data_IF_148806039211
#
_entry.id   IF_148806039211
#
_cell.length_a   1.000
_cell.length_b   1.000
_cell.length_c   1.000
_cell.angle_alpha   90.00
_cell.angle_beta   90.00
_cell.angle_gamma   90.00
#
_symmetry.space_group_name_H-M   'P 1'
#
loop_
_entity.id
_entity.type
_entity.pdbx_description
1 polymer ?
#
# COMPACT_ATOMS: atom_id res chain seq x y z
N UNK A 1 -18.25 18.34 7.02
CA UNK A 1 -19.11 17.77 7.88
C UNK A 1 -18.50 16.90 8.69
N UNK A 2 -18.85 16.06 9.58
CA UNK A 2 -18.31 15.45 10.77
C UNK A 2 -18.65 14.11 10.13
N UNK A 3 -19.50 13.78 9.88
CA UNK A 3 -19.67 12.63 9.27
C UNK A 3 -19.06 11.60 8.50
N UNK A 4 -18.56 12.78 7.28
CA UNK A 4 -17.63 12.44 5.84
C UNK A 4 -16.48 12.03 6.47
N UNK A 5 -15.95 12.48 7.94
CA UNK A 5 -14.41 12.72 8.44
C UNK A 5 -14.60 11.20 9.33
N UNK A 6 -15.63 10.77 9.68
CA UNK A 6 -15.79 9.23 10.41
C UNK A 6 -15.76 8.31 9.37
N UNK A 7 -16.71 8.61 8.13
CA UNK A 7 -16.77 7.57 6.76
C UNK A 7 -14.81 7.32 6.69
N UNK A 8 -14.39 8.21 6.38
CA UNK A 8 -12.92 8.43 5.56
C UNK A 8 -12.44 7.58 6.96
N UNK A 9 -12.38 7.67 8.02
CA UNK A 9 -11.78 6.80 9.05
C UNK A 9 -12.24 5.12 9.15
N UNK A 10 -13.36 4.97 9.04
CA UNK A 10 -14.07 4.13 8.97
C UNK A 10 -13.45 3.19 7.73
N UNK A 11 -13.45 3.98 6.45
CA UNK A 11 -13.46 3.02 5.47
C UNK A 11 -11.52 2.72 5.20
N UNK A 12 -11.01 3.90 5.90
CA UNK A 12 -9.31 3.43 6.18
C UNK A 12 -9.30 2.23 7.12
N UNK A 13 -9.67 1.81 8.19
CA UNK A 13 -9.53 1.04 9.44
C UNK A 13 -10.15 0.12 8.36
N UNK A 14 -11.01 -0.23 7.72
CA UNK A 14 -11.22 -1.65 7.30
C UNK A 14 -10.51 -1.55 5.72
N UNK A 15 -9.50 -1.06 4.89
CA UNK A 15 -8.46 -1.42 4.21
C UNK A 15 -7.73 -1.87 5.12
N UNK A 16 -7.27 -1.45 6.62
CA UNK A 16 -6.03 -1.94 7.20
C UNK A 16 -6.26 -3.52 7.67
N UNK A 17 -7.69 -3.67 8.26
CA UNK A 17 -8.25 -4.77 8.04
C UNK A 17 -7.83 -5.94 7.61
N UNK A 18 -8.34 -5.83 6.05
CA UNK A 18 -8.33 -6.46 5.33
C UNK A 18 -6.91 -6.55 4.76
N UNK A 19 -5.69 -5.79 4.89
CA UNK A 19 -4.29 -6.05 4.59
C UNK A 19 -3.71 -7.04 6.14
N UNK A 20 -4.16 -6.42 6.95
CA UNK A 20 -3.49 -7.62 8.03
C UNK A 20 -4.26 -8.60 8.09
N UNK A 21 -5.60 -8.47 7.72
CA UNK A 21 -5.81 -10.64 7.11
C UNK A 21 -5.25 -10.93 6.41
N UNK A 22 -4.80 -10.40 5.66
CA UNK A 22 -4.23 -11.11 4.08
C UNK A 22 -2.77 -11.35 4.73
N UNK A 23 -2.14 -10.53 5.32
CA UNK A 23 -0.85 -10.96 6.01
C UNK A 23 -1.29 -12.80 6.98
N UNK A 24 -2.04 -11.83 7.28
CA UNK A 24 -2.22 -13.07 8.82
C UNK A 24 -2.62 -14.54 7.84
N UNK A 25 -3.26 -14.56 6.68
CA UNK A 25 -3.28 -15.55 6.02
C UNK A 25 -2.43 -16.18 5.57
N UNK A 26 -1.32 -15.38 4.91
CA UNK A 26 -0.19 -15.85 4.24
C UNK A 26 0.86 -16.04 5.28
N UNK A 27 0.31 -15.79 6.33
CA UNK A 27 1.45 -16.20 7.46
C UNK A 27 1.16 -17.62 8.04
N UNK A 28 0.22 -17.82 8.46
CA UNK A 28 -0.75 -19.15 8.91
C UNK A 28 -0.89 -19.97 7.72
N UNK A 29 -1.68 -20.17 6.59
CA UNK A 29 -1.77 -21.12 5.27
C UNK A 29 -0.14 -20.71 4.85
N UNK A 30 0.99 -21.16 4.70
CA UNK A 30 2.47 -19.90 4.34
C UNK A 30 2.53 -20.70 2.87
N UNK A 31 2.31 -22.27 2.97
CA UNK A 31 2.48 -23.10 1.93
C UNK A 31 1.88 -22.70 0.89
N UNK A 32 0.14 -23.25 0.94
CA UNK A 32 -0.56 -22.86 -0.10
C UNK A 32 -0.38 -21.51 -0.71
N UNK A 33 -0.02 -20.56 -0.11
CA UNK A 33 -0.07 -19.23 -0.85
C UNK A 33 1.13 -19.35 -1.41
N UNK A 34 2.41 -19.68 -0.45
CA UNK A 34 4.03 -19.88 -1.52
C UNK A 34 4.08 -20.96 -2.80
N UNK A 35 3.02 -21.55 -2.72
CA UNK A 35 2.73 -22.48 -4.26
C UNK A 35 2.15 -21.80 -5.67
N UNK A 36 1.49 -20.56 -4.67
CA UNK A 36 1.03 -19.42 -5.92
C UNK A 36 1.73 -18.47 -6.50
N UNK A 37 3.18 -18.44 -5.82
CA UNK A 37 3.99 -17.75 -6.13
C UNK A 37 5.59 -18.60 -6.89
N UNK A 38 5.23 -19.68 -6.53
CA UNK A 38 6.47 -20.45 -7.12
C UNK A 38 5.70 -20.82 -8.32
N UNK A 39 4.30 -21.09 -9.13
CA UNK A 39 3.82 -21.56 -9.99
C UNK A 39 3.51 -20.21 -10.73
N UNK A 40 3.28 -19.63 -10.41
CA UNK A 40 3.56 -17.90 -11.55
C UNK A 40 4.80 -17.99 -12.02
N UNK A 41 5.83 -17.50 -11.33
CA UNK A 41 7.34 -17.16 -11.08
C UNK A 41 7.95 -18.53 -12.17
N UNK A 42 7.47 -19.82 -11.68
CA UNK A 42 8.29 -21.35 -12.98
C UNK A 42 7.27 -21.14 -14.12
N UNK A 43 6.07 -20.59 -14.07
CA UNK A 43 5.67 -20.07 -15.61
C UNK A 43 4.98 -22.00 -15.89
N UNK A 44 4.96 -22.74 -14.93
CA UNK A 44 4.59 -24.08 -15.42
C UNK A 44 3.54 -24.17 -15.49
N UNK A 45 1.98 -23.66 -15.83
CA UNK A 45 1.04 -23.95 -15.55
C UNK A 45 0.71 -22.95 -17.07
N UNK A 46 1.25 -22.32 -17.87
CA UNK A 46 1.10 -21.30 -18.73
C UNK A 46 0.93 -22.40 -20.24
N UNK A 47 0.51 -22.06 -21.74
CA UNK A 47 0.27 -22.76 -22.64
C UNK A 47 1.63 -23.34 -23.14
N UNK A 48 1.19 -24.80 -23.29
CA UNK A 48 1.78 -25.84 -24.22
C UNK A 48 2.55 -25.01 -25.23
N UNK A 49 4.00 -24.51 -25.17
CA UNK A 49 4.74 -23.98 -26.65
C UNK A 49 4.66 -22.67 -26.16
N UNK A 50 4.74 -21.98 -25.26
CA UNK A 50 4.81 -20.56 -24.08
C UNK A 50 6.00 -19.81 -25.35
N UNK A 51 5.48 -18.87 -25.64
CA UNK A 51 7.28 -18.25 -26.21
C UNK A 51 8.02 -17.33 -24.79
N UNK A 52 7.38 -17.39 -24.27
CA UNK A 52 7.49 -16.39 -22.73
C UNK A 52 8.62 -17.08 -21.97
N UNK A 53 8.43 -18.59 -22.39
CA UNK A 53 9.34 -19.17 -20.95
C UNK A 53 10.39 -18.71 -20.74
N UNK A 54 11.70 -18.38 -21.46
CA UNK A 54 12.72 -17.22 -21.30
C UNK A 54 12.57 -16.51 -19.88
N UNK A 55 11.29 -16.12 -19.79
CA UNK A 55 11.41 -15.08 -18.66
C UNK A 55 11.18 -16.11 -16.95
N UNK A 56 10.80 -17.34 -17.12
CA UNK A 56 10.47 -18.34 -16.08
C UNK A 56 11.74 -18.40 -15.31
N UNK A 57 11.26 -18.00 -14.00
CA UNK A 57 12.41 -18.68 -12.42
C UNK A 57 12.34 -19.77 -12.16
N UNK A 58 13.25 -20.52 -11.83
CA UNK A 58 12.90 -22.22 -11.78
C UNK A 58 13.49 -22.15 -10.33
N UNK A 59 14.55 -21.44 -9.73
CA UNK A 59 15.02 -20.95 -8.51
C UNK A 59 14.53 -21.16 -7.13
N UNK A 60 14.27 -21.94 -6.15
CA UNK A 60 13.31 -21.74 -4.84
C UNK A 60 13.51 -20.27 -4.32
N UNK A 61 15.18 -19.77 -4.25
CA UNK A 61 15.40 -18.80 -3.56
C UNK A 61 14.63 -17.49 -3.68
N UNK A 62 14.39 -17.84 -4.88
CA UNK A 62 13.92 -16.46 -5.73
C UNK A 62 12.46 -16.57 -5.60
N UNK A 63 11.78 -17.60 -5.32
CA UNK A 63 10.43 -17.57 -5.09
C UNK A 63 9.82 -17.16 -3.33
N UNK A 64 11.14 -17.70 -2.95
CA UNK A 64 10.99 -17.36 -1.28
C UNK A 64 11.44 -15.87 -0.93
N UNK A 65 12.04 -15.39 -1.95
CA UNK A 65 12.61 -14.17 -1.97
C UNK A 65 11.75 -12.86 -2.47
N UNK A 66 10.63 -13.63 -3.60
CA UNK A 66 9.60 -12.88 -3.60
C UNK A 66 7.95 -12.66 -2.77
N UNK A 67 8.13 -14.19 -2.50
CA UNK A 67 6.45 -14.39 -1.66
C UNK A 67 6.97 -13.64 -0.14
N UNK A 68 8.12 -13.54 0.38
CA UNK A 68 8.58 -12.23 1.58
C UNK A 68 8.39 -11.35 1.38
N UNK A 69 8.96 -10.62 0.41
CA UNK A 69 8.57 -9.54 -0.09
C UNK A 69 7.01 -8.68 -0.65
N UNK A 70 6.20 -9.91 -1.27
CA UNK A 70 4.25 -9.60 -1.01
C UNK A 70 3.65 -9.44 0.47
N UNK A 71 4.52 -10.47 1.34
CA UNK A 71 4.03 -10.57 2.74
C UNK A 71 4.50 -9.24 3.16
N UNK A 72 6.22 -8.42 3.29
CA UNK A 72 6.19 -7.48 3.52
C UNK A 72 5.44 -6.23 3.21
N UNK A 73 5.21 -6.34 2.00
CA UNK A 73 4.56 -5.03 1.26
C UNK A 73 3.19 -4.51 2.00
N UNK A 74 2.38 -6.27 1.80
CA UNK A 74 0.77 -5.84 2.68
C UNK A 74 1.06 -5.86 4.27
N UNK A 75 1.87 -6.39 4.79
CA UNK A 75 1.90 -5.44 5.91
C UNK A 75 2.14 -4.36 6.11
N UNK A 76 3.30 -3.53 5.56
CA UNK A 76 3.67 -2.18 5.46
C UNK A 76 2.30 -1.55 5.24
N UNK A 77 1.57 -1.79 3.92
CA UNK A 77 0.35 -1.31 3.80
C UNK A 77 -0.78 -1.60 4.85
N UNK A 78 -0.83 -2.43 5.66
CA UNK A 78 -2.04 -2.97 6.70
C UNK A 78 -1.69 -1.75 7.63
N UNK A 79 0.16 -1.75 8.34
CA UNK A 79 0.02 -0.48 9.31
C UNK A 79 -0.11 0.49 9.23
N UNK A 80 0.74 0.85 8.24
CA UNK A 80 -0.04 2.51 7.15
C UNK A 80 -1.53 2.99 7.33
N UNK A 81 -1.86 1.82 6.52
CA UNK A 81 -3.76 2.15 7.27
C UNK A 81 -4.11 2.22 8.92
N UNK A 82 -3.83 1.68 9.35
CA UNK A 82 -3.86 1.41 10.60
C UNK A 82 -3.46 2.52 11.09
N UNK A 83 -2.29 2.68 10.97
CA UNK A 83 -1.77 4.27 12.04
C UNK A 83 -2.37 5.81 11.45
N UNK A 84 -2.60 5.34 9.97
CA UNK A 84 -3.65 6.52 9.57
C UNK A 84 -4.84 6.67 9.94
N UNK A 85 -5.42 5.52 9.84
CA UNK A 85 -6.93 5.23 10.50
C UNK A 85 -7.03 5.93 12.10
N UNK A 86 -6.31 5.31 12.95
CA UNK A 86 -5.67 5.94 14.19
C UNK A 86 -5.29 7.48 14.42
N UNK A 87 -4.79 8.13 13.62
CA UNK A 87 -4.08 9.44 13.55
C UNK A 87 -5.15 10.35 12.76
N UNK A 88 -6.29 9.59 12.15
CA UNK A 88 -7.59 10.47 11.83
C UNK A 88 -8.67 10.85 12.88
N UNK A 89 -8.60 9.34 13.64
CA UNK A 89 -9.65 9.48 14.94
C UNK A 89 -9.15 10.20 15.61
N UNK A 90 -8.03 10.26 15.88
CA UNK A 90 -7.78 11.46 17.23
C UNK A 90 -7.42 12.70 16.48
N UNK A 91 -7.69 12.94 15.11
CA UNK A 91 -7.79 14.52 15.16
C UNK A 91 -8.94 14.59 14.59
N UNK A 92 -10.15 13.75 14.76
CA UNK A 92 -11.57 14.04 13.69
C UNK A 92 -12.36 15.22 13.68
N UNK A 93 -12.07 16.13 15.15
CA UNK A 93 -12.68 17.12 15.83
C UNK A 93 -11.87 18.61 15.19
N UNK A 94 -10.48 18.78 14.94
CA UNK A 94 -9.57 19.23 14.77
C UNK A 94 -9.84 20.23 13.52
N UNK A 95 -9.46 21.06 12.74
CA UNK A 95 -9.55 22.13 11.91
C UNK A 95 -9.32 21.38 10.73
N UNK A 96 -9.56 22.05 9.40
CA UNK A 96 -10.07 21.18 8.31
C UNK A 96 -8.51 21.25 7.77
N UNK A 97 -7.41 22.03 8.29
CA UNK A 97 -5.93 21.56 7.51
C UNK A 97 -5.26 20.95 8.61
N UNK A 98 -5.88 20.32 9.88
CA UNK A 98 -5.05 19.27 10.37
C UNK A 98 -4.94 18.30 10.39
N UNK A 99 -6.64 17.92 10.03
CA UNK A 99 -7.46 16.60 9.58
C UNK A 99 -6.58 16.39 8.31
N UNK A 100 -6.40 18.01 7.11
CA UNK A 100 -6.01 17.36 5.82
C UNK A 100 -4.43 16.64 6.21
N UNK A 101 -3.69 17.02 6.67
CA UNK A 101 -2.10 16.71 7.18
C UNK A 101 -2.23 15.38 7.53
N UNK A 102 -3.46 15.00 8.42
CA UNK A 102 -2.88 13.60 9.11
C UNK A 102 -3.32 12.44 8.16
N UNK A 103 -4.09 12.79 6.92
CA UNK A 103 -4.14 11.86 5.62
C UNK A 103 -2.96 11.26 5.12
N UNK A 104 -1.40 11.72 5.51
CA UNK A 104 -0.47 11.21 4.87
C UNK A 104 -0.08 9.40 5.01
N UNK A 105 -0.45 9.31 6.15
CA UNK A 105 -0.45 7.77 6.35
C UNK A 105 -0.99 7.19 5.36
N UNK A 106 -2.12 7.70 5.48
CA UNK A 106 -3.17 6.60 4.32
C UNK A 106 -3.07 6.99 2.72
N UNK A 107 -2.16 7.69 2.62
CA UNK A 107 -1.68 8.05 1.13
C UNK A 107 -0.31 6.94 0.84
N UNK A 108 0.61 7.49 2.14
CA UNK A 108 2.09 6.37 1.92
C UNK A 108 0.64 4.39 1.82
N UNK A 109 0.15 4.27 2.59
CA UNK A 109 -0.68 2.95 3.02
C UNK A 109 -1.16 2.74 1.47
N UNK A 110 -2.30 3.48 0.78
CA UNK A 110 -2.36 3.26 -0.42
C UNK A 110 -1.32 2.87 -1.63
N UNK A 111 0.08 3.95 -1.60
CA UNK A 111 0.50 3.70 -2.73
C UNK A 111 1.98 2.45 -1.95
N UNK A 112 1.62 1.70 -1.47
CA UNK A 112 2.38 0.69 -0.73
C UNK A 112 1.39 -0.38 -1.31
N UNK A 113 0.10 -0.17 -1.21
CA UNK A 113 -1.02 -1.25 -1.78
C UNK A 113 -0.77 -1.08 -3.26
N UNK A 114 -1.35 0.01 -3.74
CA UNK A 114 -1.11 0.29 -5.35
C UNK A 114 0.38 -0.47 -5.67
N UNK A 115 1.36 -0.70 -4.94
CA UNK A 115 3.15 -1.25 -5.74
C UNK A 115 2.35 -3.04 -5.54
N UNK A 116 1.95 -3.59 -4.36
CA UNK A 116 2.10 -5.06 -4.23
C UNK A 116 1.19 -5.30 -5.09
N UNK A 117 -0.72 -4.87 -5.09
CA UNK A 117 -1.47 -5.27 -5.94
C UNK A 117 -1.78 -4.83 -7.71
N UNK A 118 -1.51 -3.79 -7.54
CA UNK A 118 -1.15 -2.84 -8.97
C UNK A 118 0.26 -3.82 -9.80
N UNK A 119 1.00 -3.07 -9.35
CA UNK A 119 2.67 -3.09 -9.80
C UNK A 119 2.89 -4.80 -9.82
N UNK A 120 3.05 -5.25 -8.25
CA UNK A 120 3.33 -6.96 -8.22
C UNK A 120 2.33 -7.82 -8.92
N UNK A 121 1.14 -7.83 -8.82
CA UNK A 121 0.04 -8.73 -9.26
C UNK A 121 0.07 -8.40 -10.97
N UNK A 122 -0.23 -6.75 -11.40
CA UNK A 122 -1.00 -6.82 -12.58
C UNK A 122 0.84 -6.82 -13.78
N UNK A 123 1.57 -6.25 -13.24
CA UNK A 123 2.49 -5.82 -13.88
C UNK A 123 3.72 -6.71 -13.72
N UNK A 124 3.74 -7.27 -12.89
CA UNK A 124 4.86 -8.29 -12.65
C UNK A 124 4.18 -9.87 -12.91
N UNK A 125 3.26 -9.83 -12.12
CA UNK A 125 2.60 -11.55 -11.89
C UNK A 125 2.02 -11.46 -13.29
N UNK A 126 0.66 -10.54 -14.00
CA UNK A 126 0.16 -10.92 -14.63
C UNK A 126 0.89 -10.75 -16.27
N UNK A 127 1.37 -9.07 -16.31
CA UNK A 127 2.28 -9.17 -17.99
C UNK A 127 3.96 -10.05 -18.09
N UNK A 128 4.67 -9.70 -17.29
CA UNK A 128 5.69 -10.58 -17.07
C UNK A 128 6.07 -11.93 -17.24
N UNK A 129 5.06 -12.56 -16.13
CA UNK A 129 5.08 -14.01 -16.28
C UNK A 129 4.38 -14.59 -16.78
N UNK A 130 3.14 -13.60 -17.78
CA UNK A 130 1.95 -14.08 -17.98
C UNK A 130 1.05 -14.97 -17.27
N UNK A 131 0.42 -14.64 -16.20
CA UNK A 131 -0.29 -15.17 -14.68
C UNK A 131 -1.51 -15.38 -15.38
N UNK A 132 -1.99 -14.55 -16.08
CA UNK A 132 -3.17 -14.71 -17.18
C UNK A 132 -3.42 -16.11 -17.75
N UNK A 133 -2.32 -16.47 -18.21
CA UNK A 133 -2.49 -17.90 -19.12
C UNK A 133 -3.02 -19.20 -18.17
N UNK A 134 -2.36 -19.35 -17.05
CA UNK A 134 -2.90 -19.58 -15.88
C UNK A 134 -4.43 -19.61 -15.31
N UNK A 135 -5.10 -21.21 -15.28
CA UNK A 135 -6.66 -21.07 -15.26
C UNK A 135 -6.34 -21.06 -13.83
N UNK A 136 -5.77 -21.76 -12.76
CA UNK A 136 -5.37 -22.12 -11.39
C UNK A 136 -5.08 -21.07 -10.27
N UNK A 137 -3.65 -20.42 -11.19
CA UNK A 137 -2.66 -20.06 -10.78
C UNK A 137 -2.76 -18.37 -11.13
N UNK A 138 -3.96 -17.65 -10.95
CA UNK A 138 -4.42 -16.32 -11.74
C UNK A 138 -5.03 -15.49 -10.49
N UNK A 139 -4.07 -14.58 -9.70
CA UNK A 139 -4.95 -13.51 -9.11
C UNK A 139 -4.82 -12.20 -9.53
N UNK A 140 -4.91 -11.68 -11.00
CA UNK A 140 -5.50 -10.61 -11.20
C UNK A 140 -6.47 -9.98 -10.61
N UNK A 141 -7.82 -10.68 -11.29
CA UNK A 141 -9.29 -10.47 -10.63
C UNK A 141 -9.31 -9.95 -9.11
N UNK A 142 -8.68 -10.84 -8.27
CA UNK A 142 -8.57 -10.24 -6.87
C UNK A 142 -7.81 -9.35 -6.77
N UNK A 143 -6.57 -9.19 -6.89
CA UNK A 143 -5.57 -7.98 -7.14
C UNK A 143 -6.22 -6.87 -7.93
N UNK A 144 -7.02 -6.95 -9.03
CA UNK A 144 -8.03 -5.78 -9.70
C UNK A 144 -9.06 -4.91 -8.65
N UNK A 145 -9.50 -5.53 -7.93
CA UNK A 145 -10.82 -5.61 -7.24
C UNK A 145 -10.36 -4.81 -5.91
N UNK A 146 -8.78 -5.16 -5.13
CA UNK A 146 -8.45 -4.31 -4.22
C UNK A 146 -7.76 -3.10 -4.49
N UNK A 147 -6.58 -2.91 -5.50
CA UNK A 147 -6.05 -2.17 -5.85
C UNK A 147 -7.02 -1.00 -6.24
N UNK A 148 -8.24 -0.95 -6.81
CA UNK A 148 -9.27 0.03 -7.09
C UNK A 148 -10.38 0.13 -5.93
N UNK A 149 -10.27 -0.56 -5.35
CA UNK A 149 -11.03 -0.41 -4.10
C UNK A 149 -10.35 0.44 -3.19
N UNK A 150 -9.07 0.46 -2.99
CA UNK A 150 -7.61 1.40 -2.18
C UNK A 150 -7.83 2.28 -3.23
N UNK A 151 -7.61 2.72 -3.97
CA UNK A 151 -7.24 3.96 -4.98
C UNK A 151 -9.37 4.92 -4.84
N UNK A 152 -10.26 4.21 -4.95
CA UNK A 152 -11.47 5.08 -4.50
C UNK A 152 -11.56 5.48 -3.54
N UNK A 153 -11.39 4.59 -2.48
CA UNK A 153 -11.09 5.44 -1.08
C UNK A 153 -9.52 6.07 -0.87
N UNK A 154 -8.99 5.94 -1.35
CA UNK A 154 -7.89 7.27 -1.25
C UNK A 154 -8.54 8.62 -2.06
N UNK A 155 -8.82 8.12 -3.10
CA UNK A 155 -9.88 9.82 -3.94
C UNK A 155 -10.70 10.24 -2.60
N UNK A 156 -11.58 9.51 -2.11
CA UNK A 156 -12.57 9.70 -1.41
C UNK A 156 -11.86 10.57 0.45
N UNK A 157 -10.93 10.22 0.63
CA UNK A 157 -10.58 10.81 1.24
C UNK A 157 -9.45 11.72 1.15
N UNK A 158 -8.81 11.85 0.26
CA UNK A 158 -8.48 13.03 -0.52
C UNK A 158 -9.00 14.38 -0.55
N UNK A 159 -10.24 13.89 -0.76
CA UNK A 159 -11.48 15.15 -0.89
C UNK A 159 -11.25 15.75 0.78
N UNK A 160 -11.13 17.39 0.27
CA UNK A 160 -10.85 18.68 1.57
C UNK A 160 -11.78 18.49 2.46
N UNK A 161 -11.12 18.95 3.27
CA UNK A 161 -12.20 18.50 4.56
C UNK A 161 -11.81 19.85 5.45
N UNK A 162 -13.49 20.61 5.22
CA UNK A 162 -13.52 21.99 5.62
C UNK A 162 -13.48 21.97 6.88
N UNK A 163 -13.51 23.35 8.00
CA UNK A 163 -13.48 23.24 9.10
C UNK A 163 -15.16 23.16 9.59
N UNK A 164 -15.35 21.82 11.12
CA UNK A 164 -16.66 21.73 11.33
C UNK A 164 -17.12 23.10 12.05
N UNK A 165 -18.72 23.25 12.06
CA UNK A 165 -19.07 24.59 12.37
C UNK A 165 -19.26 24.08 13.87
N UNK A 166 -18.85 25.15 14.31
CA UNK A 166 -19.24 25.46 15.89
C UNK A 166 -21.05 25.07 15.81
N UNK A 167 -21.17 23.93 17.09
CA UNK A 167 -22.61 24.35 17.23
C UNK A 167 -23.12 25.44 17.57
N UNK A 168 -22.55 26.67 18.53
CA UNK A 168 -23.03 27.81 18.58
C UNK A 168 -22.09 28.48 18.19
N UNK A 169 -22.59 29.75 17.77
CA UNK A 169 -21.85 31.01 17.57
C UNK A 169 -21.70 31.55 19.36
N UNK A 170 -19.79 31.06 20.32
CA UNK A 170 -19.40 31.58 21.03
C UNK A 170 -20.21 33.33 20.59
N UNK A 171 -20.73 33.94 21.33
CA UNK A 171 -21.12 35.41 21.24
C UNK A 171 -20.00 36.04 21.41
N UNK A 172 -19.86 36.63 20.10
CA UNK A 172 -18.29 37.44 20.63
C UNK A 172 -18.38 38.17 21.65
N UNK A 173 -17.59 38.48 22.45
CA UNK A 173 -17.01 39.08 23.48
C UNK A 173 -17.22 39.99 23.01
N UNK A 174 -18.25 41.18 23.84
CA UNK A 174 -18.85 42.51 23.50
C UNK A 174 -17.17 43.21 23.52
N UNK A 175 -17.31 44.02 21.96
CA UNK A 175 -16.38 44.66 21.14
C UNK A 175 -16.29 45.70 22.96
N UNK A 176 -14.89 46.03 23.35
CA UNK A 176 -14.74 46.57 24.40
C UNK A 176 -15.13 48.25 23.92
N UNK A 177 -16.12 49.22 24.76
CA UNK A 177 -16.02 50.50 24.29
C UNK A 177 -15.47 51.48 23.70
N UNK A 178 -15.98 51.58 22.66
CA UNK A 178 -14.75 52.60 21.74
C UNK A 178 -13.74 53.20 22.31
N UNK A 179 -12.59 53.09 22.78
CA UNK A 179 -12.34 54.55 23.24
C UNK A 179 -12.65 55.31 22.27
N UNK A 180 -12.47 56.92 23.11
CA UNK A 180 -12.78 57.99 22.57
C UNK A 180 -12.06 58.71 21.49
N UNK A 181 -12.37 59.10 20.47
CA UNK A 181 -11.75 59.59 19.22
C UNK A 181 -10.53 60.88 19.71
N UNK A 182 -9.62 60.29 19.43
CA UNK A 182 -8.26 61.56 19.92
C UNK A 182 -8.25 62.89 18.57
N UNK A 183 -9.22 63.80 19.11
CA UNK A 183 -9.21 64.99 17.80
C UNK A 183 -8.02 65.32 17.17
N UNK A 184 -8.31 65.40 16.25
CA UNK A 184 -7.36 65.84 15.61
C UNK A 184 -6.31 67.51 15.99
N UNK A 185 -5.14 67.76 16.08
CA UNK A 185 -4.24 68.37 16.09
C UNK A 185 -3.50 69.02 14.48
N UNK A 186 -3.03 70.14 14.45
CA UNK A 186 -3.28 70.76 13.24
C UNK A 186 -1.96 70.55 12.78
N UNK A 187 -1.45 70.37 11.05
CA UNK A 187 -0.18 70.52 10.20
C UNK A 187 0.11 72.02 10.97
N UNK A 188 1.78 71.91 11.12
CA UNK A 188 2.74 72.88 10.77
C UNK A 188 4.49 72.27 10.46
N UNK A 189 4.52 72.82 9.23
CA UNK A 189 5.95 72.75 8.48
C UNK A 189 7.17 72.80 9.82
N UNK A 190 8.41 72.60 9.51
CA UNK A 190 9.25 72.99 8.69
C UNK A 190 10.46 72.00 8.34
N UNK A 191 11.36 71.65 7.60
CA UNK A 191 12.52 70.93 7.58
C UNK A 191 14.06 71.77 8.59
N UNK A 192 15.05 71.74 8.55
CA UNK A 192 16.15 70.55 8.16
C UNK A 192 17.35 69.60 8.79
N UNK A 193 17.22 68.69 8.12
CA UNK A 193 18.72 67.81 8.41
C UNK A 193 19.60 67.79 8.86
N UNK A 194 20.29 66.47 9.51
CA UNK A 194 21.67 66.19 9.37
C UNK A 194 21.92 64.70 8.57
N UNK A 195 23.23 64.76 7.50
CA UNK A 195 23.83 63.39 7.42
C UNK A 195 24.40 62.83 8.22
N UNK A 196 24.62 61.10 8.25
CA UNK A 196 25.97 60.36 7.72
C UNK A 196 25.75 59.10 7.55
N UNK A 197 26.67 58.74 6.75
CA UNK A 197 27.33 57.52 5.77
C UNK A 197 26.99 55.95 6.27
N UNK A 198 27.04 54.99 5.13
CA UNK A 198 26.38 53.86 5.40
C UNK A 198 27.54 53.04 5.44
N UNK A 199 27.65 51.59 6.48
CA UNK A 199 28.30 50.58 6.11
C UNK A 199 27.90 49.26 5.71
N UNK A 200 28.39 48.99 4.47
CA UNK A 200 28.43 47.54 3.96
C UNK A 200 27.90 46.28 4.59
N UNK A 201 27.48 45.76 3.32
CA UNK A 201 27.08 44.49 2.88
C UNK A 201 28.11 43.21 3.10
N UNK A 202 28.64 42.62 3.45
CA UNK A 202 29.42 41.40 2.80
C UNK A 202 28.99 39.98 2.37
N UNK A 203 29.45 39.87 1.34
CA UNK A 203 28.97 38.73 0.56
C UNK A 203 29.63 37.13 0.66
N UNK A 204 28.99 36.11 0.78
CA UNK A 204 29.31 34.31 1.22
C UNK A 204 31.13 34.12 0.50
N UNK A 205 31.42 33.21 1.77
CA UNK A 205 32.69 32.35 1.68
C UNK A 205 32.12 30.48 0.49
N UNK A 206 32.97 30.57 -0.52
CA UNK A 206 32.85 29.26 -0.69
C UNK A 206 33.70 28.28 -0.48
N UNK A 207 33.67 27.25 -0.75
CA UNK A 207 35.01 26.26 -1.15
C UNK A 207 34.87 25.04 0.14
N UNK A 208 35.03 23.43 -0.06
CA UNK A 208 35.26 22.72 -0.93
C UNK A 208 36.86 22.14 -0.37
N UNK A 209 37.61 20.99 -0.81
CA UNK A 209 36.55 19.52 -0.66
C UNK A 209 37.50 18.47 -0.12
N UNK A 210 36.38 17.19 -0.19
CA UNK A 210 37.53 16.22 -0.10
C UNK A 210 38.58 14.93 0.96
N UNK A 211 37.64 13.93 1.31
CA UNK A 211 38.67 12.65 0.98
C UNK A 211 38.08 11.01 1.32
N UNK A 212 38.68 10.79 0.30
CA UNK A 212 38.25 8.96 0.06
C UNK A 212 39.42 8.26 0.92
N UNK A 213 38.39 7.01 1.43
CA UNK A 213 39.38 5.74 1.79
C UNK A 213 39.04 4.97 1.23
N UNK A 214 39.26 3.90 0.86
CA UNK A 214 39.27 2.67 0.08
C UNK A 214 39.66 1.41 1.07
N UNK A 215 38.93 0.23 1.24
CA UNK A 215 39.41 -1.61 1.31
C UNK A 215 39.92 -1.62 2.41
N UNK A 216 38.87 -3.02 2.85
CA UNK A 216 39.34 -4.53 2.95
C UNK A 216 38.54 -5.34 2.90
N UNK A 217 39.18 -6.27 2.01
CA UNK A 217 38.26 -7.70 2.13
C UNK A 217 39.14 -8.58 3.41
N UNK A 218 38.44 -9.93 3.80
CA UNK A 218 39.05 -10.91 4.61
C UNK A 218 37.76 -11.83 4.55
N UNK A 219 38.68 -12.97 3.88
CA UNK A 219 37.74 -14.46 3.50
C UNK A 219 38.08 -15.37 5.00
N UNK A 220 37.35 -15.91 5.51
CA UNK A 220 37.62 -17.48 5.75
C UNK A 220 36.26 -18.29 5.63
N UNK A 221 36.22 -19.67 4.77
CA UNK A 221 35.53 -20.56 4.72
C UNK A 221 35.89 -21.59 6.11
N UNK A 222 34.41 -22.61 6.56
CA UNK A 222 35.07 -23.37 7.21
C UNK A 222 33.80 -24.45 6.77
N UNK A 223 33.96 -25.66 6.45
CA UNK A 223 33.47 -27.16 5.67
C UNK A 223 32.99 -27.98 6.96
N UNK A 224 32.13 -28.59 6.94
CA UNK A 224 31.50 -29.80 7.00
C UNK A 224 30.71 -30.36 6.47
N UNK A 225 30.80 -32.05 6.36
CA UNK A 225 29.78 -32.90 5.36
C UNK A 225 28.76 -33.70 5.90
N UNK A 226 27.79 -34.39 5.29
CA UNK A 226 27.35 -35.50 5.77
C UNK A 226 26.39 -35.55 6.78
N UNK A 227 24.95 -36.16 5.96
CA UNK A 227 24.56 -37.55 5.99
C UNK A 227 23.26 -37.77 5.11
N UNK A 228 23.27 -38.80 4.58
CA UNK A 228 21.84 -39.16 3.46
C UNK A 228 21.27 -39.83 4.02
N UNK A 229 19.88 -39.91 3.67
CA UNK A 229 18.91 -41.07 4.01
C UNK A 229 17.96 -40.92 2.73
N UNK A 230 17.61 -41.61 1.70
CA UNK A 230 16.64 -42.12 0.96
C UNK A 230 15.44 -42.60 1.70
N UNK A 231 14.25 -41.63 0.51
CA UNK A 231 12.98 -43.01 0.58
C UNK A 231 12.13 -42.51 -0.68
N UNK A 232 12.37 -43.74 -1.71
CA UNK A 232 11.04 -43.71 -2.40
C UNK A 232 9.99 -44.95 -2.17
N UNK A 233 8.35 -44.40 -2.03
CA UNK A 233 7.93 -44.58 -2.91
C UNK A 233 6.35 -44.21 -3.07
N UNK A 234 5.81 -44.15 -4.59
CA UNK A 234 4.22 -44.48 -4.46
C UNK A 234 3.00 -43.44 -4.19
N UNK A 235 2.58 -42.55 -4.38
CA UNK A 235 1.51 -42.19 -4.84
C UNK A 235 0.70 -41.63 -5.73
N UNK A 236 0.91 -42.38 -7.23
CA UNK A 236 -0.29 -42.20 -8.33
C UNK A 236 -1.30 -43.64 -7.91
N UNK A 237 -2.74 -43.55 -8.03
CA UNK A 237 -3.38 -44.35 -8.31
C UNK A 237 -4.72 -44.07 -7.70
N UNK A 238 -4.73 -43.15 -6.69
CA UNK A 238 -6.16 -42.82 -5.70
C UNK A 238 -7.07 -41.84 -6.15
N UNK A 239 -6.61 -41.04 -7.27
CA UNK A 239 -7.22 -39.75 -7.41
C UNK A 239 -8.29 -40.03 -9.13
N UNK A 240 -8.17 -40.96 -9.52
CA UNK A 240 -9.13 -41.38 -10.42
C UNK A 240 -10.23 -42.04 -10.38
N UNK A 241 -10.64 -42.71 -9.61
CA UNK A 241 -11.84 -43.22 -9.48
C UNK A 241 -12.54 -41.95 -8.78
N UNK A 242 -12.48 -41.12 -7.88
CA UNK A 242 -13.44 -39.82 -7.46
C UNK A 242 -13.88 -39.41 -8.04
N UNK A 243 -13.23 -38.70 -9.21
CA UNK A 243 -13.69 -38.16 -10.46
C UNK A 243 -14.39 -38.33 -11.30
N UNK A 244 -14.42 -40.06 -11.93
CA UNK A 244 -15.40 -40.38 -12.49
C UNK A 244 -16.82 -40.25 -12.48
N UNK A 245 -17.13 -40.79 -10.61
CA UNK A 245 -18.58 -40.78 -10.04
C UNK A 245 -19.01 -39.77 -10.05
N UNK A 246 -18.66 -38.74 -10.01
CA UNK A 246 -19.24 -37.44 -9.60
C UNK A 246 -19.49 -36.95 -11.20
N UNK A 247 -18.96 -37.06 -11.90
CA UNK A 247 -18.76 -36.82 -13.53
C UNK A 247 -20.45 -38.02 -14.14
N UNK A 248 -20.71 -38.41 -12.95
CA UNK A 248 -21.83 -39.69 -13.69
C UNK A 248 -22.89 -38.89 -12.97
N UNK A 249 -23.21 -38.94 -11.85
CA UNK A 249 -24.34 -37.97 -11.02
C UNK A 249 -24.72 -36.22 -11.52
N UNK A 250 -23.50 -36.11 -12.16
CA UNK A 250 -24.22 -34.29 -12.71
C UNK A 250 -24.66 -34.71 -14.31
N UNK A 251 -24.95 -35.62 -14.95
CA UNK A 251 -25.09 -35.92 -16.25
C UNK A 251 -26.52 -35.98 -16.20
N UNK A 252 -27.25 -37.55 -15.15
CA UNK A 252 -27.99 -37.80 -14.78
C UNK A 252 -29.43 -36.50 -13.79
N UNK A 253 -28.29 -35.67 -13.39
CA UNK A 253 -29.19 -34.44 -12.83
C UNK A 253 -29.95 -33.72 -13.99
N UNK A 254 -29.12 -33.44 -14.87
CA UNK A 254 -29.92 -32.63 -16.32
C UNK A 254 -30.30 -32.68 -17.06
N UNK A 255 -30.85 -34.05 -16.93
CA UNK A 255 -31.85 -34.82 -17.89
C UNK A 255 -33.42 -34.74 -17.08
N UNK A 256 -33.26 -34.44 -16.00
CA UNK A 256 -34.56 -34.64 -15.17
C UNK A 256 -34.96 -32.99 -15.09
N UNK A 257 -34.25 -32.43 -16.00
CA UNK A 257 -34.75 -30.95 -16.17
C UNK A 257 -35.35 -30.81 -17.29
N UNK A 258 -34.98 -31.10 -18.34
CA UNK A 258 -35.57 -31.19 -19.99
C UNK A 258 -36.89 -31.70 -20.00
N UNK A 259 -37.82 -32.42 -19.48
CA UNK A 259 -38.81 -33.23 -19.71
C UNK A 259 -40.05 -32.65 -19.10
N UNK A 260 -40.00 -31.04 -18.85
CA UNK A 260 -40.98 -30.53 -18.06
C UNK A 260 -41.35 -29.08 -18.93
N UNK A 261 -41.54 -29.00 -20.19
CA UNK A 261 -41.89 -27.62 -20.49
C UNK A 261 -42.41 -28.68 -21.99
#
# INVERSE_FOLDING_TARGET
MYTARIAKIVMVACLAAFCLLVVFGNLTDYQSNFLFVQHVMSMDTTYPGNKLMYRAVTEPAYWQAAYRLIIFGEATAGILFLAGAIRLLLVRRQPGAVFDRAKALTVMGALVAFLVWFFGFMVVAGEWFAMWQSATWNGQEAAFRFYMTALAVLIFVMLPDRDLKEPFPVAADPKPAGAPAKAAAPKSQTAPAKKKAPVKKKAPAKKAPAKKRTRAKTSAAKTSAAKTSTAKTNTSKTSTATTAAAKRRLAAANDKIGEGS
#
